data_IF_689417874433
#
_entry.id   IF_689417874433
#
_cell.length_a   1.000
_cell.length_b   1.000
_cell.length_c   1.000
_cell.angle_alpha   90.00
_cell.angle_beta   90.00
_cell.angle_gamma   90.00
#
_symmetry.space_group_name_H-M   'P 1'
#
loop_
_entity.id
_entity.type
_entity.pdbx_description
1 polymer ?
#
# COMPACT_ATOMS: atom_id res chain seq x y z
N UNK A 1 -60.20 -14.64 -64.31
CA UNK A 1 -60.43 -13.60 -65.23
C UNK A 1 -60.71 -12.12 -64.57
N UNK A 2 -60.10 -11.58 -64.26
CA UNK A 2 -59.82 -10.19 -64.20
C UNK A 2 -58.92 -8.97 -64.98
N UNK A 3 -59.87 -8.33 -65.45
CA UNK A 3 -59.47 -7.53 -66.63
C UNK A 3 -58.93 -6.13 -65.69
N UNK A 4 -57.52 -5.69 -65.77
CA UNK A 4 -56.70 -4.86 -65.48
C UNK A 4 -56.51 -3.59 -66.49
N UNK A 5 -57.63 -2.60 -66.33
CA UNK A 5 -57.59 -1.48 -67.15
C UNK A 5 -56.12 -0.57 -67.31
N UNK A 6 -55.44 -0.44 -68.72
CA UNK A 6 -54.60 0.26 -68.75
C UNK A 6 -55.21 1.56 -68.82
N UNK A 7 -54.80 2.64 -67.70
CA UNK A 7 -54.97 3.89 -67.77
C UNK A 7 -53.87 4.91 -68.11
N UNK A 8 -54.35 5.62 -68.88
CA UNK A 8 -53.25 6.44 -69.95
C UNK A 8 -52.73 7.72 -69.01
N UNK A 9 -51.52 8.31 -69.82
CA UNK A 9 -50.71 8.91 -68.94
C UNK A 9 -50.57 10.72 -69.13
N UNK A 10 -50.93 11.34 -68.31
CA UNK A 10 -51.73 12.94 -68.02
C UNK A 10 -50.56 13.56 -68.95
N UNK A 11 -50.43 15.08 -69.26
CA UNK A 11 -49.84 15.71 -70.40
C UNK A 11 -48.71 16.38 -69.30
N UNK A 12 -47.71 16.80 -69.98
CA UNK A 12 -46.31 17.45 -69.21
C UNK A 12 -46.87 18.51 -69.07
N UNK A 13 -46.84 18.99 -68.08
CA UNK A 13 -46.80 20.65 -67.53
C UNK A 13 -45.07 21.47 -67.70
N UNK A 14 -45.35 22.26 -68.67
CA UNK A 14 -44.59 22.94 -68.99
C UNK A 14 -43.59 23.77 -67.45
N UNK A 15 -42.69 23.69 -67.34
CA UNK A 15 -41.78 24.26 -66.55
C UNK A 15 -41.99 26.49 -66.49
N UNK A 16 -42.49 26.36 -65.41
CA UNK A 16 -42.88 27.98 -65.20
C UNK A 16 -41.22 28.49 -64.78
N UNK A 17 -40.80 29.56 -65.35
CA UNK A 17 -39.63 30.32 -65.65
C UNK A 17 -39.39 30.69 -63.96
N UNK A 18 -38.06 30.07 -63.88
CA UNK A 18 -38.02 30.15 -62.28
C UNK A 18 -37.29 31.48 -61.89
N UNK A 19 -37.86 32.32 -60.87
CA UNK A 19 -37.53 33.41 -60.66
C UNK A 19 -36.11 33.73 -60.32
N UNK A 20 -35.02 35.17 -60.67
CA UNK A 20 -34.04 35.33 -60.61
C UNK A 20 -33.45 34.81 -58.87
N UNK A 21 -32.20 34.12 -58.80
CA UNK A 21 -31.62 34.24 -57.36
C UNK A 21 -31.56 35.01 -57.15
N UNK A 22 -32.59 35.99 -56.02
CA UNK A 22 -31.74 36.91 -55.37
C UNK A 22 -30.66 36.09 -54.98
N UNK A 23 -29.94 37.11 -55.16
CA UNK A 23 -28.11 37.31 -54.30
C UNK A 23 -29.02 37.10 -52.81
N UNK A 24 -28.52 35.57 -52.07
CA UNK A 24 -28.89 36.20 -50.72
C UNK A 24 -27.60 36.68 -50.12
N UNK A 25 -27.41 37.73 -49.28
CA UNK A 25 -26.18 38.18 -48.82
C UNK A 25 -25.67 36.63 -48.14
N UNK A 26 -24.34 36.42 -48.09
CA UNK A 26 -24.26 35.63 -47.22
C UNK A 26 -23.18 36.01 -45.80
N UNK A 27 -24.19 35.69 -44.66
CA UNK A 27 -23.50 36.44 -43.46
C UNK A 27 -22.00 35.75 -42.94
N UNK A 28 -21.53 36.09 -42.58
CA UNK A 28 -19.89 35.42 -41.76
C UNK A 28 -20.85 34.21 -40.61
N UNK A 29 -20.32 32.98 -40.70
CA UNK A 29 -20.45 32.08 -39.83
C UNK A 29 -19.64 32.35 -38.39
N UNK A 30 -20.45 32.59 -37.76
CA UNK A 30 -20.08 33.15 -36.08
C UNK A 30 -19.74 31.63 -35.08
N UNK A 31 -20.27 30.71 -36.18
CA UNK A 31 -20.66 29.09 -35.03
C UNK A 31 -21.95 28.78 -34.28
N UNK A 32 -22.32 27.28 -33.95
CA UNK A 32 -23.63 27.34 -33.71
C UNK A 32 -23.28 27.42 -31.81
N UNK A 33 -24.57 27.67 -31.25
CA UNK A 33 -24.22 27.69 -29.77
C UNK A 33 -25.16 26.56 -29.21
N UNK A 34 -24.47 25.37 -28.66
CA UNK A 34 -25.02 24.33 -27.64
C UNK A 34 -24.75 24.34 -26.38
N UNK A 35 -26.37 23.78 -25.91
CA UNK A 35 -26.48 24.04 -24.16
C UNK A 35 -25.69 23.23 -23.63
N UNK A 36 -24.79 23.19 -22.62
CA UNK A 36 -23.90 22.52 -21.42
C UNK A 36 -24.75 22.31 -20.12
N UNK A 37 -25.41 21.89 -19.83
CA UNK A 37 -26.25 21.52 -18.67
C UNK A 37 -25.96 20.89 -17.90
N UNK A 38 -24.16 21.04 -18.16
CA UNK A 38 -23.48 19.85 -16.62
C UNK A 38 -23.37 21.14 -15.73
N UNK A 39 -22.90 20.74 -14.27
CA UNK A 39 -21.58 21.63 -13.08
C UNK A 39 -21.05 22.48 -13.84
N UNK A 40 -20.27 23.81 -13.10
CA UNK A 40 -18.92 24.27 -14.06
C UNK A 40 -18.91 24.32 -14.81
N UNK A 41 -18.58 24.64 -16.31
CA UNK A 41 -19.08 24.01 -17.83
C UNK A 41 -16.90 23.85 -17.23
N UNK A 42 -16.18 25.03 -16.46
CA UNK A 42 -14.95 25.21 -16.97
C UNK A 42 -14.34 23.80 -16.21
N UNK A 43 -15.36 23.01 -15.18
CA UNK A 43 -14.81 22.21 -14.40
C UNK A 43 -14.88 21.05 -15.29
N UNK A 44 -16.22 20.59 -16.26
CA UNK A 44 -17.06 19.70 -16.89
C UNK A 44 -16.26 19.63 -18.22
N UNK A 45 -16.44 20.44 -18.26
CA UNK A 45 -15.61 20.12 -20.11
C UNK A 45 -14.42 19.54 -20.43
N UNK A 46 -14.06 18.61 -21.03
CA UNK A 46 -13.16 18.58 -21.54
C UNK A 46 -11.82 19.37 -22.71
N UNK A 47 -11.59 20.54 -22.53
CA UNK A 47 -10.41 21.40 -23.25
C UNK A 47 -9.47 20.28 -23.80
N UNK A 48 -8.63 19.19 -23.74
CA UNK A 48 -7.85 18.43 -24.33
C UNK A 48 -8.13 17.89 -26.13
N UNK A 49 -9.55 17.60 -25.54
CA UNK A 49 -9.99 17.04 -26.92
C UNK A 49 -11.34 17.32 -27.59
N UNK A 50 -11.44 18.11 -28.55
CA UNK A 50 -12.45 18.24 -29.64
C UNK A 50 -13.01 17.56 -30.98
N UNK A 51 -13.44 17.05 -30.97
CA UNK A 51 -13.51 16.05 -32.14
C UNK A 51 -14.62 16.77 -33.07
N UNK A 52 -13.77 17.20 -34.52
CA UNK A 52 -14.41 17.51 -35.51
C UNK A 52 -14.61 19.49 -35.10
N UNK A 53 -14.40 19.93 -34.10
CA UNK A 53 -14.72 21.52 -33.97
C UNK A 53 -14.12 21.99 -33.16
N UNK A 54 -13.65 23.37 -33.26
CA UNK A 54 -12.99 24.47 -32.10
C UNK A 54 -14.32 24.73 -31.38
N UNK A 55 -13.75 25.16 -30.18
CA UNK A 55 -14.15 25.54 -28.95
C UNK A 55 -14.00 27.27 -29.22
N UNK A 56 -15.30 28.21 -29.35
CA UNK A 56 -14.34 29.38 -29.38
C UNK A 56 -14.85 30.75 -28.67
N UNK A 57 -16.10 29.99 -27.45
CA UNK A 57 -16.17 30.63 -26.39
C UNK A 57 -16.93 30.06 -25.38
N UNK A 58 -17.44 30.34 -24.45
CA UNK A 58 -17.82 29.35 -22.90
C UNK A 58 -18.83 31.21 -22.48
N UNK A 59 -20.05 30.33 -22.69
CA UNK A 59 -20.77 31.36 -21.62
C UNK A 59 -21.12 30.76 -20.72
N UNK A 60 -20.94 30.88 -19.68
CA UNK A 60 -20.79 30.52 -17.98
C UNK A 60 -22.53 30.67 -17.40
N UNK A 61 -23.09 32.29 -17.90
CA UNK A 61 -24.41 32.66 -17.42
C UNK A 61 -25.43 31.95 -18.17
N UNK A 62 -25.73 31.29 -19.41
CA UNK A 62 -26.21 30.74 -20.44
C UNK A 62 -26.22 29.14 -20.44
N UNK A 63 -24.72 28.67 -19.59
CA UNK A 63 -24.37 27.26 -19.89
C UNK A 63 -23.96 27.16 -21.45
N UNK A 64 -23.70 27.75 -22.15
CA UNK A 64 -23.63 27.40 -23.38
C UNK A 64 -22.42 27.38 -24.45
N UNK A 65 -21.87 26.42 -24.82
CA UNK A 65 -20.80 26.92 -25.72
C UNK A 65 -21.23 27.23 -27.46
N UNK A 66 -19.93 27.75 -28.05
CA UNK A 66 -19.85 28.58 -29.10
C UNK A 66 -18.97 27.18 -29.73
N UNK A 67 -19.26 26.20 -30.48
CA UNK A 67 -18.27 25.82 -31.35
C UNK A 67 -18.86 25.79 -32.48
N UNK A 68 -17.41 26.01 -33.32
CA UNK A 68 -17.28 26.28 -34.51
C UNK A 68 -16.34 25.03 -35.43
N UNK A 69 -17.55 24.08 -36.45
CA UNK A 69 -17.03 22.69 -37.56
C UNK A 69 -15.36 23.14 -37.78
N UNK A 70 -14.23 22.40 -37.85
CA UNK A 70 -13.25 22.34 -38.66
C UNK A 70 -13.37 22.71 -39.95
N UNK A 71 -14.54 22.34 -40.41
CA UNK A 71 -14.73 22.41 -41.74
C UNK A 71 -15.81 23.41 -42.09
N UNK A 72 -16.13 24.52 -41.41
CA UNK A 72 -17.04 25.76 -41.90
C UNK A 72 -16.44 26.42 -42.92
N UNK A 73 -17.53 26.45 -43.86
CA UNK A 73 -17.26 27.13 -45.01
C UNK A 73 -17.00 28.76 -45.07
N UNK A 74 -17.04 29.27 -43.31
CA UNK A 74 -17.13 30.87 -43.46
C UNK A 74 -18.64 31.35 -43.84
N UNK A 75 -18.87 31.23 -44.44
CA UNK A 75 -20.33 31.98 -44.99
C UNK A 75 -21.95 30.94 -44.56
N UNK A 76 -22.94 31.49 -43.93
CA UNK A 76 -24.23 31.05 -43.48
C UNK A 76 -25.11 31.77 -44.57
N UNK A 77 -26.53 30.74 -44.66
CA UNK A 77 -27.58 31.57 -45.25
C UNK A 77 -28.19 32.55 -44.16
N UNK A 78 -28.96 33.59 -44.61
CA UNK A 78 -29.52 34.41 -43.94
C UNK A 78 -30.63 33.93 -43.04
N UNK A 79 -30.78 33.80 -41.88
CA UNK A 79 -31.79 33.23 -41.00
C UNK A 79 -31.10 31.81 -40.22
N UNK A 80 -30.36 31.38 -40.71
CA UNK A 80 -29.54 30.49 -40.25
C UNK A 80 -28.60 30.42 -38.94
N UNK A 81 -28.80 29.76 -37.88
CA UNK A 81 -27.88 29.93 -37.08
C UNK A 81 -26.19 29.96 -36.94
N UNK A 82 -26.35 29.02 -38.33
CA UNK A 82 -25.15 28.56 -38.77
C UNK A 82 -24.72 28.06 -39.78
N UNK A 83 -23.68 28.04 -40.30
CA UNK A 83 -23.12 26.74 -41.81
C UNK A 83 -23.71 25.13 -41.44
N UNK A 84 -23.91 24.51 -42.56
CA UNK A 84 -24.55 23.04 -42.12
C UNK A 84 -23.76 22.31 -42.19
N UNK A 85 -22.34 22.41 -41.81
CA UNK A 85 -21.41 21.96 -41.15
C UNK A 85 -21.09 22.22 -39.78
N UNK A 86 -21.44 23.61 -39.14
CA UNK A 86 -21.73 23.75 -37.84
C UNK A 86 -22.65 23.47 -37.44
N UNK A 87 -23.68 23.85 -38.03
CA UNK A 87 -25.38 22.64 -37.44
C UNK A 87 -25.46 21.30 -37.18
N UNK A 88 -24.49 20.72 -37.93
CA UNK A 88 -24.30 19.32 -37.68
C UNK A 88 -23.12 18.82 -36.84
N UNK A 89 -22.99 19.28 -35.79
CA UNK A 89 -21.91 18.86 -34.82
C UNK A 89 -22.53 18.56 -33.64
N UNK A 90 -23.82 18.73 -33.58
CA UNK A 90 -24.70 17.97 -32.32
C UNK A 90 -24.14 16.54 -31.74
N UNK A 91 -24.02 15.71 -32.49
CA UNK A 91 -23.83 14.18 -32.04
C UNK A 91 -22.43 14.44 -31.60
N UNK A 92 -21.98 14.80 -32.14
CA UNK A 92 -19.97 15.12 -32.19
C UNK A 92 -19.71 15.86 -30.34
N UNK A 93 -20.87 16.77 -30.34
CA UNK A 93 -21.08 17.74 -28.82
C UNK A 93 -21.53 16.90 -28.01
N UNK A 94 -22.57 15.67 -28.21
CA UNK A 94 -23.19 15.09 -27.32
C UNK A 94 -22.21 14.37 -27.01
N UNK A 95 -21.27 13.85 -28.31
CA UNK A 95 -20.33 12.25 -27.55
C UNK A 95 -19.39 13.13 -26.31
N UNK A 96 -18.95 14.43 -26.56
CA UNK A 96 -18.03 15.36 -25.55
C UNK A 96 -18.57 15.22 -24.16
N UNK A 97 -19.98 15.97 -24.32
CA UNK A 97 -20.90 15.55 -23.30
C UNK A 97 -21.14 14.60 -22.34
N UNK A 98 -21.24 13.07 -23.22
CA UNK A 98 -20.87 11.72 -22.84
C UNK A 98 -19.92 11.81 -21.98
N UNK A 99 -18.96 12.11 -22.35
CA UNK A 99 -17.61 11.71 -21.37
C UNK A 99 -17.22 12.63 -20.43
N UNK A 100 -17.57 13.99 -20.19
CA UNK A 100 -17.63 14.72 -19.02
C UNK A 100 -18.43 13.97 -18.03
N UNK A 101 -19.79 13.37 -18.41
CA UNK A 101 -21.11 12.53 -17.09
C UNK A 101 -20.39 10.92 -16.89
N UNK A 102 -19.86 10.25 -17.98
CA UNK A 102 -18.89 8.91 -17.35
C UNK A 102 -18.02 9.59 -15.97
N UNK A 103 -17.44 8.39 -15.41
CA UNK A 103 -16.71 8.11 -14.08
C UNK A 103 -15.28 8.37 -14.97
N UNK A 104 -14.83 8.53 -14.35
CA UNK A 104 -12.96 8.56 -14.24
C UNK A 104 -11.98 7.46 -15.02
N UNK A 105 -12.77 6.50 -14.54
CA UNK A 105 -12.15 4.87 -15.10
C UNK A 105 -10.97 5.31 -15.71
N UNK A 106 -11.12 3.82 -16.60
CA UNK A 106 -9.74 3.66 -17.73
C UNK A 106 -9.43 4.35 -19.03
N UNK A 107 -9.89 5.72 -18.79
CA UNK A 107 -10.07 6.30 -19.93
C UNK A 107 -8.43 7.47 -20.04
N UNK A 108 -8.32 7.43 -21.45
CA UNK A 108 -7.58 8.05 -21.84
C UNK A 108 -7.39 9.67 -21.49
N UNK A 109 -6.32 10.44 -21.04
CA UNK A 109 -6.23 10.96 -19.73
C UNK A 109 -6.36 12.82 -21.00
N UNK A 110 -6.36 12.81 -22.12
CA UNK A 110 -7.13 13.58 -23.09
C UNK A 110 -9.05 14.02 -23.09
N UNK A 111 -9.36 12.56 -22.41
CA UNK A 111 -10.84 12.66 -22.54
C UNK A 111 -11.12 13.05 -21.02
N UNK A 112 -10.27 13.16 -20.17
CA UNK A 112 -10.86 13.41 -19.34
C UNK A 112 -11.27 14.81 -18.38
N UNK A 113 -12.59 15.39 -18.10
CA UNK A 113 -13.11 16.55 -17.63
C UNK A 113 -11.76 17.48 -16.42
N UNK A 114 -11.44 18.35 -16.72
CA UNK A 114 -10.89 19.13 -15.39
C UNK A 114 -11.43 18.55 -13.97
N UNK A 115 -12.45 18.17 -13.55
CA UNK A 115 -12.76 18.02 -12.31
C UNK A 115 -12.14 16.07 -12.22
N UNK A 116 -12.50 15.86 -12.83
CA UNK A 116 -12.06 13.93 -13.54
C UNK A 116 -10.03 14.37 -13.21
N UNK A 117 -9.49 14.93 -13.60
CA UNK A 117 -8.31 15.19 -13.68
C UNK A 117 -7.59 15.44 -12.34
N UNK A 118 -8.17 16.34 -11.82
CA UNK A 118 -8.22 16.57 -10.44
C UNK A 118 -8.46 15.50 -9.44
N UNK A 119 -9.32 15.05 -9.33
CA UNK A 119 -9.82 13.69 -8.67
C UNK A 119 -8.73 12.74 -9.15
N UNK A 120 -8.28 12.35 -10.02
CA UNK A 120 -7.30 11.58 -10.35
C UNK A 120 -5.78 12.13 -9.75
N UNK A 121 -5.66 13.09 -9.79
CA UNK A 121 -4.33 13.38 -9.39
C UNK A 121 -4.43 13.12 -7.61
N UNK A 122 -5.10 13.81 -7.03
CA UNK A 122 -5.65 13.34 -5.62
C UNK A 122 -5.69 11.97 -5.25
N UNK A 123 -5.98 11.33 -6.13
CA UNK A 123 -5.87 10.04 -5.83
C UNK A 123 -4.62 8.79 -6.16
N UNK A 124 -4.14 9.51 -7.26
CA UNK A 124 -2.53 9.02 -7.60
C UNK A 124 -1.91 9.67 -6.24
N UNK A 125 -1.75 11.10 -5.87
CA UNK A 125 -0.97 11.26 -4.72
C UNK A 125 -1.33 10.66 -3.27
N UNK A 126 -2.67 10.00 -2.80
CA UNK A 126 -3.11 9.26 -2.05
C UNK A 126 -2.11 8.06 -2.25
N UNK A 127 -2.98 7.66 -3.27
CA UNK A 127 -1.79 5.98 -3.29
C UNK A 127 0.07 5.92 -3.38
N UNK A 128 -0.10 6.93 -3.92
CA UNK A 128 1.72 7.33 -3.16
C UNK A 128 2.54 7.61 -2.34
N UNK A 129 1.21 8.32 -1.51
CA UNK A 129 1.71 8.36 0.03
C UNK A 129 1.48 7.10 0.76
N UNK A 130 0.05 6.26 0.25
CA UNK A 130 0.28 5.13 0.87
C UNK A 130 1.33 4.03 0.80
N UNK A 131 1.58 4.07 -0.84
CA UNK A 131 2.60 2.84 -0.78
C UNK A 131 3.89 3.70 -0.22
N UNK A 132 4.67 5.12 0.00
CA UNK A 132 5.26 5.33 0.55
C UNK A 132 5.73 4.98 2.24
N UNK A 133 4.52 4.91 2.73
CA UNK A 133 4.02 4.52 4.11
C UNK A 133 4.31 2.84 4.38
N UNK A 134 4.14 2.34 3.17
CA UNK A 134 4.51 1.05 3.54
C UNK A 134 5.54 0.35 3.32
N UNK A 135 6.40 1.37 2.01
CA UNK A 135 7.66 1.17 2.05
C UNK A 135 8.09 1.59 3.15
N UNK A 136 8.22 2.73 4.25
CA UNK A 136 8.86 3.01 5.23
C UNK A 136 8.53 1.83 6.39
N UNK A 137 7.38 1.25 6.55
CA UNK A 137 7.21 0.56 7.26
C UNK A 137 7.95 -1.09 7.31
N UNK A 138 7.81 -1.34 5.74
CA UNK A 138 9.12 -2.66 5.34
C UNK A 138 10.13 -2.22 5.74
N UNK A 139 10.90 -0.88 5.65
CA UNK A 139 12.22 -0.70 5.62
C UNK A 139 12.70 -0.39 7.46
N UNK A 140 11.82 0.15 8.32
CA UNK A 140 11.75 -0.11 9.44
C UNK A 140 11.98 -1.87 10.63
N UNK A 141 10.80 -2.66 9.20
CA UNK A 141 11.27 -4.06 9.81
C UNK A 141 12.29 -4.61 9.46
N UNK A 142 12.76 -4.48 8.62
CA UNK A 142 14.07 -4.97 7.93
C UNK A 142 15.34 -4.76 9.00
N UNK A 143 15.29 -3.29 9.21
CA UNK A 143 16.24 -2.54 9.88
C UNK A 143 16.70 -3.37 11.38
N UNK A 144 15.23 -3.59 12.19
CA UNK A 144 14.97 -4.71 13.39
C UNK A 144 15.37 -6.01 13.41
N UNK A 145 14.61 -6.37 12.01
CA UNK A 145 15.69 -7.96 11.66
C UNK A 145 17.31 -7.84 11.61
N UNK A 146 18.18 -7.39 11.04
CA UNK A 146 18.92 -6.66 11.04
C UNK A 146 19.93 -6.89 12.20
N UNK A 147 19.64 -6.10 13.06
CA UNK A 147 19.75 -5.61 14.35
C UNK A 147 19.31 -6.68 14.96
N UNK A 148 18.76 -7.73 14.86
CA UNK A 148 18.24 -9.02 15.74
C UNK A 148 19.65 -9.82 15.11
N UNK A 149 19.79 -9.84 14.00
CA UNK A 149 20.90 -10.69 13.52
C UNK A 149 22.37 -10.58 13.97
N UNK A 150 22.45 -9.62 14.08
CA UNK A 150 23.57 -8.53 14.46
C UNK A 150 23.96 -8.96 16.14
N UNK A 151 22.50 -8.74 17.07
CA UNK A 151 22.65 -9.15 18.58
C UNK A 151 23.09 -11.24 18.14
N UNK A 152 22.42 -11.43 17.84
CA UNK A 152 22.54 -13.13 17.81
C UNK A 152 24.04 -13.42 17.35
N UNK A 153 24.96 -12.76 16.43
CA UNK A 153 25.94 -12.84 15.78
C UNK A 153 26.79 -12.60 17.00
N UNK A 154 26.61 -11.58 17.29
CA UNK A 154 27.45 -10.97 18.73
C UNK A 154 27.48 -12.12 19.60
N UNK A 155 25.93 -12.42 20.37
CA UNK A 155 26.08 -13.40 21.15
C UNK A 155 26.45 -14.89 21.06
N UNK A 156 26.66 -15.32 19.30
CA UNK A 156 27.36 -16.70 18.91
C UNK A 156 29.17 -16.32 19.08
N UNK A 157 29.49 -15.65 18.98
CA UNK A 157 30.91 -14.81 18.93
C UNK A 157 31.30 -14.87 20.14
N UNK A 158 30.81 -14.21 20.91
CA UNK A 158 30.89 -14.14 22.53
C UNK A 158 31.15 -15.65 23.06
N UNK A 159 30.10 -16.67 23.01
CA UNK A 159 29.70 -18.20 23.37
C UNK A 159 31.46 -18.48 23.06
N UNK A 160 31.59 -18.86 21.53
CA UNK A 160 32.76 -19.69 20.94
C UNK A 160 34.15 -19.05 21.13
N UNK A 161 34.52 -17.53 21.45
CA UNK A 161 35.77 -16.98 21.91
C UNK A 161 35.94 -17.21 23.13
N UNK A 162 34.74 -17.37 24.57
CA UNK A 162 34.99 -17.15 25.33
C UNK A 162 34.67 -18.52 26.33
N UNK A 163 35.06 -18.77 27.22
CA UNK A 163 34.84 -20.03 28.05
C UNK A 163 33.51 -19.44 29.81
N UNK A 164 31.98 -19.72 28.98
CA UNK A 164 31.46 -18.90 30.06
C UNK A 164 31.11 -20.30 30.72
N UNK A 165 31.20 -18.96 32.23
CA UNK A 165 30.96 -20.16 33.31
C UNK A 165 29.45 -20.16 33.91
N UNK A 166 28.97 -21.83 33.77
CA UNK A 166 27.58 -21.82 33.68
C UNK A 166 26.80 -21.64 32.67
N UNK A 167 27.34 -21.53 31.56
CA UNK A 167 26.83 -21.07 30.20
C UNK A 167 25.05 -22.08 29.80
N UNK A 168 24.51 -22.97 30.30
CA UNK A 168 23.72 -24.17 30.11
C UNK A 168 23.07 -23.30 31.07
N UNK A 169 22.92 -22.70 32.50
CA UNK A 169 21.72 -22.30 33.16
C UNK A 169 22.06 -20.85 32.87
N UNK A 170 22.49 -20.45 32.52
CA UNK A 170 22.68 -19.07 31.96
C UNK A 170 21.17 -18.43 30.59
N UNK A 171 21.30 -19.95 29.81
CA UNK A 171 20.75 -19.86 28.48
C UNK A 171 19.70 -20.32 29.19
N UNK A 172 18.93 -21.62 30.21
CA UNK A 172 17.91 -21.76 30.97
C UNK A 172 17.40 -20.66 31.37
N UNK A 173 17.83 -19.36 32.20
CA UNK A 173 17.52 -18.59 32.80
C UNK A 173 17.02 -17.62 31.52
N UNK A 174 17.64 -17.32 30.35
CA UNK A 174 17.76 -16.40 29.30
C UNK A 174 16.23 -17.12 28.75
N UNK A 175 15.96 -18.76 29.06
CA UNK A 175 14.89 -19.06 28.47
C UNK A 175 13.67 -18.59 29.38
N UNK A 176 13.50 -18.80 30.54
CA UNK A 176 13.09 -18.61 31.67
C UNK A 176 12.50 -17.05 31.80
N UNK A 177 13.18 -16.31 31.29
CA UNK A 177 13.30 -14.77 32.04
C UNK A 177 12.74 -14.01 30.61
N UNK A 178 12.60 -14.41 29.44
CA UNK A 178 12.43 -14.20 28.29
C UNK A 178 13.63 -13.07 28.17
N UNK A 179 14.74 -13.37 28.13
CA UNK A 179 15.94 -12.43 27.59
C UNK A 179 16.18 -12.25 26.40
N UNK A 180 16.44 -11.56 25.30
CA UNK A 180 16.52 -11.31 24.06
C UNK A 180 18.38 -11.19 23.76
N UNK A 181 18.79 -11.17 23.16
CA UNK A 181 20.15 -11.76 22.61
C UNK A 181 21.17 -10.67 23.47
N UNK A 182 20.98 -9.21 23.60
CA UNK A 182 21.99 -8.59 23.51
C UNK A 182 21.84 -8.57 24.98
N UNK A 183 20.98 -8.62 25.73
CA UNK A 183 20.74 -8.88 27.22
C UNK A 183 21.16 -10.33 27.82
N UNK A 184 21.51 -10.97 26.98
CA UNK A 184 22.49 -12.63 27.15
C UNK A 184 23.70 -12.40 27.30
N UNK A 185 24.27 -11.88 26.05
CA UNK A 185 25.84 -11.04 25.71
C UNK A 185 26.12 -10.23 26.89
N UNK A 186 25.64 -9.27 27.54
CA UNK A 186 25.46 -9.04 28.63
C UNK A 186 25.70 -9.58 30.08
N UNK A 187 24.96 -10.33 29.94
CA UNK A 187 24.80 -11.49 31.07
C UNK A 187 26.42 -12.60 31.26
N UNK A 188 26.56 -12.83 29.65
CA UNK A 188 27.25 -13.34 29.72
C UNK A 188 28.90 -12.91 29.78
N UNK A 189 28.84 -11.84 29.52
CA UNK A 189 30.10 -10.55 30.10
C UNK A 189 30.22 -10.51 31.17
N UNK A 190 29.00 -10.30 32.30
CA UNK A 190 29.13 -10.34 33.43
C UNK A 190 29.77 -11.89 34.07
N UNK A 191 29.53 -12.78 33.59
CA UNK A 191 29.89 -14.01 34.05
C UNK A 191 31.08 -14.00 33.78
N UNK A 192 32.09 -14.10 32.62
CA UNK A 192 33.06 -14.33 32.78
C UNK A 192 33.83 -13.30 33.09
N UNK A 193 33.54 -12.43 34.00
CA UNK A 193 33.90 -10.82 34.41
C UNK A 193 34.03 -11.40 35.89
N UNK A 194 33.06 -12.52 36.09
CA UNK A 194 33.00 -12.99 37.56
C UNK A 194 32.09 -12.23 38.07
N UNK A 195 31.64 -11.68 37.57
CA UNK A 195 30.51 -10.63 38.53
C UNK A 195 28.70 -10.86 38.26
N UNK A 196 28.43 -12.03 37.49
CA UNK A 196 27.77 -12.92 37.89
C UNK A 196 27.92 -14.07 37.35
N UNK A 197 26.90 -15.07 38.87
CA UNK A 197 26.67 -15.88 38.95
C UNK A 197 25.52 -16.88 38.46
N UNK A 198 25.35 -17.53 37.04
CA UNK A 198 23.76 -17.72 37.12
C UNK A 198 23.57 -18.82 38.20
N UNK A 199 22.38 -18.44 39.03
CA UNK A 199 21.70 -19.46 39.86
C UNK A 199 20.44 -20.28 39.10
N UNK A 200 20.13 -21.12 39.48
CA UNK A 200 19.33 -22.39 39.21
C UNK A 200 19.73 -24.21 38.82
N UNK A 201 20.38 -24.44 39.90
CA UNK A 201 20.88 -25.57 39.56
C UNK A 201 19.85 -26.73 38.98
N UNK A 202 19.97 -27.50 38.64
CA UNK A 202 19.07 -28.64 37.74
C UNK A 202 19.32 -29.63 38.87
N UNK A 203 18.32 -30.60 39.64
CA UNK A 203 18.66 -31.42 40.40
C UNK A 203 19.65 -32.31 39.59
N UNK A 204 20.13 -32.90 39.24
CA UNK A 204 21.80 -33.14 38.51
C UNK A 204 22.53 -32.71 38.93
N UNK A 205 22.66 -30.90 39.07
CA UNK A 205 23.78 -30.70 39.32
C UNK A 205 24.30 -30.85 40.94
N UNK A 206 22.98 -30.16 41.54
CA UNK A 206 22.87 -30.81 43.12
C UNK A 206 23.61 -32.02 43.39
N UNK A 207 23.16 -33.29 42.94
CA UNK A 207 23.46 -34.39 43.15
C UNK A 207 24.58 -34.83 43.03
N UNK A 208 25.55 -34.46 41.99
CA UNK A 208 27.26 -34.31 41.36
C UNK A 208 27.74 -33.57 41.97
N UNK A 209 27.17 -32.37 42.74
CA UNK A 209 27.77 -31.59 43.58
C UNK A 209 27.97 -32.03 45.21
N UNK A 210 26.66 -32.44 46.02
CA UNK A 210 26.84 -33.75 46.95
C UNK A 210 27.66 -34.89 46.64
N UNK A 211 27.93 -35.61 45.53
CA UNK A 211 28.79 -36.39 45.10
C UNK A 211 30.12 -36.70 45.27
N UNK A 212 30.69 -35.25 45.19
CA UNK A 212 31.75 -34.12 44.32
C UNK A 212 32.26 -34.25 46.03
N UNK A 213 31.36 -33.51 46.90
CA UNK A 213 31.54 -33.45 48.35
C UNK A 213 32.14 -34.16 48.90
N UNK A 214 31.00 -35.36 48.91
CA UNK A 214 31.17 -36.63 49.43
C UNK A 214 32.61 -37.57 49.39
N UNK A 215 32.58 -38.05 48.07
CA UNK A 215 33.97 -38.55 47.92
C UNK A 215 35.34 -37.43 47.63
N UNK A 216 35.31 -36.31 47.52
CA UNK A 216 36.31 -35.93 47.11
C UNK A 216 36.50 -34.34 48.22
N UNK A 217 35.37 -34.20 49.28
CA UNK A 217 35.60 -33.23 49.94
C UNK A 217 35.29 -31.42 49.44
N UNK A 218 35.46 -30.59 50.19
CA UNK A 218 35.12 -28.94 50.31
C UNK A 218 36.08 -28.83 49.14
N UNK A 219 37.57 -29.94 49.19
CA UNK A 219 38.79 -28.90 48.26
C UNK A 219 37.77 -29.33 46.51
N UNK A 220 37.84 -30.41 46.58
CA UNK A 220 36.90 -30.88 44.95
C UNK A 220 36.13 -29.91 44.76
N UNK A 221 34.97 -29.80 45.71
CA UNK A 221 33.69 -28.97 45.44
C UNK A 221 33.83 -27.63 45.61
N UNK A 222 35.15 -27.07 46.15
CA UNK A 222 35.36 -25.23 45.51
C UNK A 222 35.93 -25.37 44.21
N UNK A 223 36.83 -26.77 43.51
CA UNK A 223 37.72 -26.61 42.25
C UNK A 223 36.27 -26.49 41.57
N UNK A 224 35.16 -27.74 41.27
CA UNK A 224 34.46 -27.40 40.70
C UNK A 224 33.25 -26.57 40.68
N UNK A 225 33.49 -25.43 41.67
CA UNK A 225 32.36 -24.38 41.41
C UNK A 225 33.20 -23.14 40.92
N UNK A 226 34.91 -23.27 40.76
CA UNK A 226 35.23 -22.17 40.11
C UNK A 226 35.78 -23.12 38.15
N UNK A 227 35.24 -24.29 37.99
CA UNK A 227 35.32 -24.80 36.94
C UNK A 227 34.20 -24.18 35.84
N UNK A 228 34.48 -24.28 34.58
CA UNK A 228 32.92 -23.69 33.54
C UNK A 228 31.94 -23.99 34.32
N UNK A 229 32.13 -25.19 34.15
CA UNK A 229 30.41 -26.45 34.93
C UNK A 229 30.04 -25.10 35.91
N UNK A 230 31.12 -24.48 36.76
CA UNK A 230 30.38 -23.36 37.94
C UNK A 230 29.39 -24.31 38.69
N UNK A 231 29.54 -25.25 39.66
CA UNK A 231 28.81 -26.10 40.77
C UNK A 231 28.16 -25.31 41.94
N UNK A 232 27.42 -25.95 42.20
CA UNK A 232 26.71 -25.01 43.77
C UNK A 232 27.72 -25.34 44.34
N UNK A 233 27.76 -24.09 45.48
CA UNK A 233 28.62 -23.97 46.81
C UNK A 233 28.52 -24.81 47.63
N UNK A 234 29.44 -24.79 48.67
CA UNK A 234 28.76 -25.95 49.84
C UNK A 234 27.57 -25.36 50.55
N UNK A 235 27.02 -23.85 50.49
CA UNK A 235 25.98 -23.57 51.14
C UNK A 235 24.95 -23.93 50.50
N UNK A 236 24.45 -24.06 49.30
CA UNK A 236 23.39 -24.00 48.45
C UNK A 236 23.37 -25.55 48.59
N UNK A 237 23.91 -26.77 49.04
CA UNK A 237 23.56 -27.86 48.88
C UNK A 237 23.64 -28.61 50.05
N UNK A 238 23.81 -27.11 51.27
CA UNK A 238 24.09 -27.76 52.44
C UNK A 238 22.37 -28.51 53.17
N UNK A 239 21.54 -27.60 52.95
CA UNK A 239 20.72 -27.88 53.10
C UNK A 239 19.78 -29.11 52.48
N UNK A 240 20.07 -29.46 51.35
CA UNK A 240 19.98 -30.71 50.76
C UNK A 240 20.62 -31.96 51.64
N UNK A 241 21.64 -32.11 51.76
CA UNK A 241 22.41 -33.12 52.64
C UNK A 241 21.46 -33.25 54.31
N UNK A 242 21.06 -32.29 54.55
CA UNK A 242 20.04 -32.63 55.75
C UNK A 242 19.19 -33.26 55.34
N UNK A 243 18.20 -33.08 54.81
CA UNK A 243 17.12 -33.61 54.55
C UNK A 243 17.41 -35.54 53.79
N UNK A 244 18.99 -36.16 53.44
CA UNK A 244 19.32 -36.99 53.76
C UNK A 244 20.14 -37.87 54.70
N UNK A 245 20.34 -37.04 56.07
CA UNK A 245 20.39 -37.59 57.29
C UNK A 245 19.46 -38.39 57.90
N UNK A 246 20.05 -40.01 57.76
CA UNK A 246 19.24 -41.08 58.14
C UNK A 246 19.35 -41.19 59.74
N UNK A 247 18.40 -40.68 59.99
CA UNK A 247 17.58 -40.93 61.43
C UNK A 247 17.44 -42.32 61.71
N UNK A 248 18.39 -42.91 62.69
CA UNK A 248 18.33 -43.84 62.91
C UNK A 248 17.26 -44.69 64.20
N UNK A 249 15.92 -44.75 63.37
CA UNK A 249 14.87 -45.04 64.52
C UNK A 249 14.86 -46.67 65.41
N UNK A 250 15.24 -46.30 66.70
CA UNK A 250 15.21 -48.10 67.07
C UNK A 250 14.23 -47.96 67.71
N UNK A 251 13.20 -49.35 66.65
CA UNK A 251 12.18 -49.66 67.02
C UNK A 251 11.83 -50.19 68.04
N UNK A 252 10.87 -49.34 69.13
CA UNK A 252 10.56 -50.05 70.29
C UNK A 252 10.11 -51.54 70.52
N UNK A 253 11.10 -52.14 71.28
CA UNK A 253 10.21 -53.78 71.58
C UNK A 253 9.26 -53.91 72.07
N UNK A 254 8.36 -53.85 71.71
CA UNK A 254 6.80 -55.07 72.47
C UNK A 254 7.07 -55.71 73.34
#
# INVERSE_FOLDING_TARGET
>A
MEVHQKSCPAPETIPTPTLPLQLVRDEECLGVDFSWKLELMLESYPFVINPGYDLLSVDITTATIRVRSKRCTGSRIAQSTGCPSCTGLGPSVAVVRGWAQESPGKKSLGRLSHKQLAKKITGLSKQLRDERSKTNNSHKYLIRAKRRIEAYQTLIDVISTNDVPGLPRLLSNAKKEGWGASKTTDKANLAIRGLYHPCNYTELDKDLAILAYEYGGVALLHALHKSPFAFPTRFTIADLRRSSSLSITVGQSR
#
